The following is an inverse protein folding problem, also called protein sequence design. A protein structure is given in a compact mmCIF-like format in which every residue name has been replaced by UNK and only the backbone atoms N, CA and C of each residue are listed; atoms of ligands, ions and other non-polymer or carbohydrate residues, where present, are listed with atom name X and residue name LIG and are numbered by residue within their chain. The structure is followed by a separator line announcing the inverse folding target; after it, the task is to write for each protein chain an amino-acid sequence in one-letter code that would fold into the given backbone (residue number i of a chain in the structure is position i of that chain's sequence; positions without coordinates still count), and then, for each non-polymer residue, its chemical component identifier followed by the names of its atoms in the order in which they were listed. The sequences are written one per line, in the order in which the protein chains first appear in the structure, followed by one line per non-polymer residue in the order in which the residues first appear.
data_IF_824605711650
#
_entry.id   IF_824605711650
#
_cell.length_a   1.000
_cell.length_b   1.000
_cell.length_c   1.000
_cell.angle_alpha   90.00
_cell.angle_beta   90.00
_cell.angle_gamma   90.00
#
_symmetry.space_group_name_H-M   'P 1'
#
loop_
_entity.id
_entity.type
_entity.pdbx_description
1 polymer ?
#
# COMPACT_ATOMS: atom_id res chain seq x y z
N UNK A 1 -0.24 -10.68 -18.23
CA UNK A 1 -0.61 -9.39 -17.72
C UNK A 1 -1.72 -9.37 -17.04
N UNK A 2 -3.01 -9.51 -17.94
CA UNK A 2 -4.68 -9.19 -17.23
C UNK A 2 -4.76 -10.47 -16.60
N UNK A 3 -4.06 -11.82 -16.61
CA UNK A 3 -4.65 -13.03 -15.65
C UNK A 3 -4.19 -13.02 -14.24
N UNK A 4 -2.04 -12.27 -14.04
CA UNK A 4 -2.22 -11.89 -13.18
C UNK A 4 -2.85 -11.15 -12.13
N UNK A 5 -3.25 -9.72 -12.81
CA UNK A 5 -4.28 -9.09 -12.10
C UNK A 5 -5.22 -9.52 -11.58
N UNK A 6 -5.97 -10.37 -12.39
CA UNK A 6 -7.30 -10.57 -11.63
C UNK A 6 -6.78 -12.40 -10.68
N UNK A 7 -5.88 -12.36 -10.73
CA UNK A 7 -5.29 -13.70 -9.79
C UNK A 7 -5.23 -12.80 -8.73
N UNK A 8 -4.66 -11.46 -8.22
CA UNK A 8 -4.42 -10.80 -7.19
C UNK A 8 -5.80 -10.50 -6.95
N UNK A 9 -6.54 -9.74 -7.52
CA UNK A 9 -7.86 -9.37 -7.10
C UNK A 9 -8.78 -10.47 -6.58
N UNK A 10 -8.90 -11.53 -6.97
CA UNK A 10 -9.57 -12.74 -6.50
C UNK A 10 -8.63 -12.93 -5.04
N UNK A 11 -7.33 -13.61 -5.13
CA UNK A 11 -6.54 -13.76 -4.08
C UNK A 11 -7.28 -12.53 -2.69
N UNK A 12 -7.28 -11.84 -3.33
CA UNK A 12 -7.52 -10.35 -1.79
C UNK A 12 -8.88 -10.86 -1.40
N UNK A 13 -9.62 -10.94 -2.00
CA UNK A 13 -11.02 -10.90 -1.67
C UNK A 13 -10.77 -12.02 -0.66
N UNK A 14 -10.11 -13.12 -0.31
CA UNK A 14 -10.35 -14.07 0.69
C UNK A 14 -9.96 -13.91 1.83
N UNK A 15 -9.40 -12.72 2.09
CA UNK A 15 -8.69 -12.32 3.23
C UNK A 15 -9.64 -11.51 3.79
N UNK A 16 -10.23 -11.82 5.27
CA UNK A 16 -10.96 -11.24 6.09
C UNK A 16 -10.71 -11.10 7.66
N UNK A 17 -10.10 -10.26 7.47
CA UNK A 17 -9.22 -10.30 9.03
C UNK A 17 -7.82 -11.05 8.79
N UNK A 18 -6.76 -11.53 9.79
CA UNK A 18 -5.87 -12.00 9.33
C UNK A 18 -4.97 -13.04 10.66
N UNK A 19 -4.85 -13.98 10.53
CA UNK A 19 -4.32 -15.45 11.46
C UNK A 19 -3.01 -14.92 11.91
N UNK A 20 -1.90 -14.81 11.40
CA UNK A 20 -0.69 -14.17 11.87
C UNK A 20 -0.15 -12.75 11.19
N UNK A 21 0.59 -11.99 12.30
CA UNK A 21 0.99 -11.18 11.45
C UNK A 21 2.77 -11.16 11.51
N UNK A 22 3.22 -10.74 10.17
CA UNK A 22 4.56 -10.94 9.90
C UNK A 22 5.30 -9.15 10.16
N UNK A 23 6.22 -9.05 10.74
CA UNK A 23 7.21 -8.09 11.34
C UNK A 23 8.03 -7.72 10.06
N UNK A 24 8.67 -6.70 9.75
CA UNK A 24 10.28 -5.56 9.47
C UNK A 24 10.32 -5.11 10.76
N UNK A 25 11.61 -6.22 10.96
CA UNK A 25 12.74 -5.99 12.48
C UNK A 25 12.81 -4.49 12.50
N UNK A 26 13.49 -3.83 11.82
CA UNK A 26 14.07 -3.22 11.52
C UNK A 26 12.91 -1.52 11.65
N UNK A 27 12.01 -1.79 11.17
CA UNK A 27 11.05 -0.54 11.04
C UNK A 27 9.75 -0.79 12.71
N UNK A 28 10.20 -1.99 13.37
CA UNK A 28 8.52 -2.55 14.15
C UNK A 28 7.19 -2.28 13.58
N UNK A 29 7.26 -2.49 12.28
CA UNK A 29 5.64 -2.61 11.39
C UNK A 29 5.59 -4.24 11.27
N UNK A 30 4.59 -3.99 11.47
CA UNK A 30 3.77 -5.60 11.52
C UNK A 30 2.85 -5.44 10.40
N UNK A 31 2.72 -6.24 9.40
CA UNK A 31 1.22 -6.44 8.47
C UNK A 31 0.72 -7.66 8.06
N UNK A 32 -0.29 -7.95 7.31
CA UNK A 32 -1.23 -8.82 7.98
C UNK A 32 -0.97 -9.89 6.82
N UNK A 33 -1.60 -11.32 6.60
CA UNK A 33 -1.16 -12.30 5.52
C UNK A 33 -2.02 -11.70 4.26
N UNK A 34 -2.99 -10.99 3.91
CA UNK A 34 -3.57 -10.26 2.75
C UNK A 34 -2.76 -9.63 1.98
N UNK A 35 -1.57 -8.71 3.19
CA UNK A 35 -0.63 -8.34 2.53
C UNK A 35 0.71 -8.78 2.35
N UNK A 36 1.43 -9.89 2.78
CA UNK A 36 2.47 -11.03 2.62
C UNK A 36 1.87 -11.66 1.32
N UNK A 37 0.53 -11.70 0.94
CA UNK A 37 0.26 -12.82 -0.09
C UNK A 37 0.23 -11.78 -1.46
N UNK A 38 -0.33 -10.15 -1.25
CA UNK A 38 0.28 -9.40 -2.27
C UNK A 38 1.75 -9.52 -2.61
N UNK A 39 2.58 -9.02 -1.47
CA UNK A 39 3.85 -8.48 -2.01
C UNK A 39 4.45 -10.16 -3.01
N UNK A 40 3.79 -11.20 -2.51
CA UNK A 40 4.30 -12.71 -2.76
C UNK A 40 4.41 -12.95 -4.20
N UNK A 41 2.72 -12.66 -4.33
CA UNK A 41 2.38 -12.99 -5.83
C UNK A 41 2.44 -11.82 -6.47
N UNK A 42 2.37 -10.43 -6.02
CA UNK A 42 3.17 -9.26 -7.11
C UNK A 42 4.86 -8.88 -7.06
N UNK A 43 5.34 -9.82 -6.50
CA UNK A 43 6.99 -9.93 -6.22
C UNK A 43 6.91 -8.07 -6.17
N UNK A 44 6.36 -7.44 -5.32
CA UNK A 44 6.42 -5.79 -4.97
C UNK A 44 6.54 -6.20 -2.95
N UNK A 45 7.55 -6.02 -2.78
CA UNK A 45 7.92 -6.35 -0.98
C UNK A 45 8.39 -4.84 -0.78
N UNK A 46 8.81 -4.42 -1.69
CA UNK A 46 9.35 -2.48 -1.48
C UNK A 46 8.19 -1.53 -1.07
N UNK A 47 6.89 -2.22 -2.08
CA UNK A 47 5.37 -1.66 -1.11
C UNK A 47 5.26 -1.23 0.11
N UNK A 48 5.26 -2.36 0.42
CA UNK A 48 5.45 -2.83 1.78
C UNK A 48 6.55 -1.99 2.51
N UNK A 49 7.83 -2.10 2.42
CA UNK A 49 8.74 -1.52 3.45
C UNK A 49 8.53 0.02 3.22
N UNK A 50 8.58 1.05 1.94
CA UNK A 50 8.38 2.05 1.26
C UNK A 50 7.13 2.57 2.36
N UNK A 51 5.85 2.42 2.26
CA UNK A 51 4.56 2.75 2.96
C UNK A 51 4.72 2.05 4.47
N UNK A 52 5.63 1.98 5.17
CA UNK A 52 6.04 1.72 6.47
C UNK A 52 7.05 2.71 6.87
N UNK A 53 7.90 2.97 5.81
CA UNK A 53 8.82 4.00 6.84
C UNK A 53 8.36 5.48 6.63
N UNK A 54 7.05 5.80 5.61
CA UNK A 54 6.58 6.97 5.40
C UNK A 54 5.40 6.85 6.54
N UNK A 55 4.80 5.72 6.85
CA UNK A 55 3.79 5.97 7.76
C UNK A 55 3.80 6.09 9.49
N UNK A 56 5.32 5.27 9.34
CA UNK A 56 5.91 5.62 10.87
C UNK A 56 6.27 6.94 11.21
N UNK A 57 6.78 7.80 10.21
CA UNK A 57 7.25 8.93 10.44
C UNK A 57 5.62 10.30 10.31
N UNK A 58 5.06 9.59 9.90
CA UNK A 58 3.03 10.29 9.99
C UNK A 58 2.86 9.89 11.60
N UNK A 59 2.86 9.13 12.35
CA UNK A 59 2.44 8.88 13.51
C UNK A 59 2.03 9.71 14.10
N UNK A 60 3.20 10.70 14.51
CA UNK A 60 3.10 12.26 15.20
C UNK A 60 1.98 13.19 15.17
N UNK A 61 1.14 13.24 13.11
CA UNK A 61 0.53 13.83 12.78
C UNK A 61 -1.23 13.11 12.88
N UNK A 62 -1.28 11.84 12.69
CA UNK A 62 -2.25 10.78 13.06
C UNK A 62 -2.02 9.53 13.41
N UNK A 63 -3.06 9.06 14.26
CA UNK A 63 -2.63 7.21 14.57
C UNK A 63 -3.59 6.54 13.83
N UNK A 64 -4.22 7.01 12.59
CA UNK A 64 -4.36 6.23 11.70
C UNK A 64 -4.74 7.00 10.34
N UNK A 65 -3.82 6.17 9.26
CA UNK A 65 -3.21 6.73 8.18
C UNK A 65 -3.80 5.73 7.16
N UNK A 66 -4.09 6.08 6.07
CA UNK A 66 -4.76 5.59 4.56
C UNK A 66 -3.62 5.82 4.13
N UNK A 67 -3.39 5.13 3.15
CA UNK A 67 -2.42 5.00 2.23
C UNK A 67 -2.73 4.62 0.95
N UNK A 68 -3.31 5.58 -0.16
CA UNK A 68 -3.47 5.01 -1.37
C UNK A 68 -2.57 4.73 -2.89
N UNK A 69 -2.45 3.96 -3.13
CA UNK A 69 -1.27 3.99 -4.27
C UNK A 69 -2.60 3.95 -5.52
N UNK A 70 -1.82 4.58 -6.64
CA UNK A 70 -2.88 5.00 -7.93
C UNK A 70 -1.77 5.05 -8.93
N UNK A 71 -1.73 4.27 -9.91
CA UNK A 71 -0.80 4.65 -10.94
C UNK A 71 -1.84 5.48 -12.04
N UNK A 72 -0.87 6.33 -12.58
CA UNK A 72 -1.10 7.54 -13.21
C UNK A 72 -1.72 7.22 -14.59
N UNK A 73 -2.82 8.04 -15.14
CA UNK A 73 -3.36 8.30 -16.58
C UNK A 73 -1.69 8.66 -17.40
N UNK A 74 -1.57 8.43 -18.59
CA UNK A 74 -1.04 8.21 -19.81
C UNK A 74 -0.39 9.74 -19.70
N UNK A 75 -1.49 10.90 -19.87
CA UNK A 75 -1.58 12.10 -19.63
C UNK A 75 -1.10 12.99 -18.76
N UNK A 76 -1.34 12.35 -17.50
CA UNK A 76 -0.64 12.95 -16.15
C UNK A 76 0.47 12.25 -16.15
N UNK A 77 1.21 11.20 -16.76
CA UNK A 77 2.48 11.04 -16.73
C UNK A 77 3.33 11.59 -17.57
N UNK A 78 2.95 11.74 -18.81
CA UNK A 78 3.60 12.70 -19.28
C UNK A 78 3.88 14.49 -19.18
N UNK A 79 2.65 14.57 -18.20
CA UNK A 79 2.96 16.18 -17.41
C UNK A 79 3.96 16.43 -16.39
N UNK A 80 3.62 14.98 -15.63
CA UNK A 80 4.51 14.99 -13.92
C UNK A 80 5.65 14.17 -13.83
N UNK A 81 5.92 13.63 -15.43
CA UNK A 81 7.17 12.25 -15.24
C UNK A 81 7.06 11.23 -14.06
N UNK A 82 5.75 10.97 -13.55
CA UNK A 82 5.34 10.17 -12.77
C UNK A 82 4.53 9.04 -13.48
N UNK A 83 4.98 7.50 -12.93
CA UNK A 83 3.84 6.61 -13.86
C UNK A 83 3.10 6.18 -12.56
N UNK A 84 3.27 6.15 -11.05
CA UNK A 84 1.89 6.20 -10.04
C UNK A 84 2.72 7.10 -8.69
N UNK A 85 1.87 7.11 -8.17
CA UNK A 85 1.82 8.16 -6.82
C UNK A 85 0.99 7.30 -5.44
N UNK A 86 1.62 7.50 -4.41
CA UNK A 86 1.01 6.85 -3.01
C UNK A 86 0.94 8.35 -2.22
N UNK A 87 -0.46 8.20 -2.13
CA UNK A 87 -0.95 9.60 -1.06
C UNK A 87 -1.67 8.91 0.47
N UNK A 88 -0.92 9.73 0.87
CA UNK A 88 -0.97 9.19 2.58
C UNK A 88 -2.02 10.56 3.12
N UNK A 89 -3.11 9.67 3.62
CA UNK A 89 -4.21 10.60 4.43
C UNK A 89 -4.26 9.71 5.77
N UNK A 90 -5.26 10.98 6.48
CA UNK A 90 -5.99 11.10 8.23
C UNK A 90 -7.46 9.81 8.27
N UNK A 91 -7.47 9.87 7.23
CA UNK A 91 -9.11 8.84 6.97
C UNK A 91 -10.12 10.11 6.87
N UNK A 92 -9.89 10.86 6.92
CA UNK A 92 -10.97 12.35 6.33
C UNK A 92 -10.66 13.06 5.74
N UNK A 93 -9.92 13.28 4.71
CA UNK A 93 -9.82 13.49 3.47
C UNK A 93 -8.30 14.41 3.30
N UNK A 94 -7.66 14.56 4.43
CA UNK A 94 -6.32 15.46 5.24
C UNK A 94 -5.18 14.85 4.22
N UNK A 95 -5.04 15.73 3.61
CA UNK A 95 -3.37 14.84 3.27
C UNK A 95 -2.57 14.87 4.22
N UNK A 96 -1.57 13.79 4.19
CA UNK A 96 -0.21 13.93 5.10
C UNK A 96 0.95 14.47 4.16
N UNK A 97 0.84 13.42 3.23
CA UNK A 97 2.38 13.40 2.65
C UNK A 97 1.45 12.79 1.04
N UNK A 98 2.44 12.79 -0.13
CA UNK A 98 2.39 12.24 -1.24
C UNK A 98 3.31 12.18 -1.97
N UNK A 99 3.59 10.97 -2.71
CA UNK A 99 4.79 10.35 -3.24
C UNK A 99 5.03 9.97 -4.64
N UNK A 100 5.66 10.55 -5.11
CA UNK A 100 5.54 10.03 -6.98
C UNK A 100 6.55 9.28 -7.15
N UNK A 101 6.12 8.15 -8.27
CA UNK A 101 7.42 7.18 -8.49
C UNK A 101 7.51 7.37 -9.96
N UNK A 102 8.57 7.54 -10.05
CA UNK A 102 8.65 7.83 -11.93
C UNK A 102 8.62 6.66 -12.88
N UNK A 103 8.83 5.01 -11.78
CA UNK A 103 8.39 3.87 -12.21
C UNK A 103 8.19 3.13 -11.70
N UNK A 104 6.87 1.81 -11.80
CA UNK A 104 6.63 0.78 -10.81
C UNK A 104 6.56 -0.65 -11.79
N UNK A 105 6.96 -1.48 -10.60
CA UNK A 105 6.45 -2.84 -11.19
C UNK A 105 5.09 -3.17 -10.55
N UNK A 106 4.62 -2.43 -10.06
CA UNK A 106 3.47 -3.12 -9.27
C UNK A 106 2.22 -3.32 -10.00
N UNK A 107 1.74 -4.51 -9.90
CA UNK A 107 0.65 -5.06 -11.27
C UNK A 107 -0.38 -4.33 -11.43
N UNK A 108 -1.02 -3.32 -9.93
CA UNK A 108 -2.56 -3.15 -9.96
C UNK A 108 -2.34 -1.73 -10.41
N UNK A 109 -3.58 -1.34 -10.67
CA UNK A 109 -3.66 0.20 -11.03
C UNK A 109 -3.86 0.82 -10.12
N UNK A 110 -4.43 0.66 -8.85
CA UNK A 110 -5.10 1.04 -7.69
C UNK A 110 -4.35 0.05 -6.21
N UNK A 111 -3.97 0.44 -4.95
CA UNK A 111 -4.19 -0.35 -3.75
C UNK A 111 -4.73 0.72 -2.89
N UNK A 112 -5.43 0.13 -1.97
CA UNK A 112 -5.45 0.98 -0.56
C UNK A 112 -5.26 0.00 0.75
N UNK A 113 -4.63 1.04 1.65
CA UNK A 113 -4.17 0.20 2.51
C UNK A 113 -4.42 0.88 3.57
N UNK A 114 -3.86 0.52 5.46
CA UNK A 114 -4.29 0.98 6.30
C UNK A 114 -3.12 0.83 7.22
N UNK A 115 -2.88 1.65 8.44
CA UNK A 115 -1.64 1.99 8.95
C UNK A 115 -2.19 2.70 10.75
N UNK A 116 -1.95 1.42 11.19
CA UNK A 116 -2.62 1.83 12.73
C UNK A 116 -2.09 0.72 13.78
N UNK A 117 -1.82 1.26 14.93
CA UNK A 117 -0.84 0.62 15.82
C UNK A 117 0.19 -0.19 15.53
N UNK A 118 0.86 0.40 14.47
CA UNK A 118 2.24 0.17 13.80
C UNK A 118 2.24 -1.43 12.88
N UNK A 119 0.72 -1.35 12.16
CA UNK A 119 0.43 -2.76 11.69
C UNK A 119 -0.33 -1.85 10.49
N UNK A 120 0.13 -2.37 9.19
CA UNK A 120 0.04 -2.24 7.92
C UNK A 120 -1.01 -3.15 7.70
N UNK A 121 -2.29 -3.35 6.97
CA UNK A 121 -3.23 -3.91 6.44
C UNK A 121 -3.97 -3.67 5.48
N UNK A 122 -4.65 -4.53 4.66
CA UNK A 122 -5.74 -4.50 3.65
C UNK A 122 -7.16 -3.54 4.79
N UNK A 123 -7.37 -3.01 3.67
CA UNK A 123 -8.97 -2.19 4.25
C UNK A 123 -10.20 -3.59 5.08
N UNK A 124 -9.98 -4.84 4.33
CA UNK A 124 -10.50 -6.02 4.83
C UNK A 124 -9.93 -6.48 5.67
N UNK A 125 -9.13 -6.43 6.61
CA UNK A 125 -8.28 -7.23 7.58
C UNK A 125 -8.58 -5.84 8.87
N UNK A 126 -8.84 -4.20 8.89
CA UNK A 126 -9.08 -3.48 9.59
C UNK A 126 -10.13 -4.02 10.43
#
# INVERSE_FOLDING_TARGET
MKSQVNKIKEGLQHFHGTEMFYQIPLLRTRFTDGLKYLANVADCFWLITDTSVIAKSLIPRSEFITIDFKRLSKEKQEVTGYEAEIIYTDGNDNILEKQGYPATDFPLDELRLFFVNDTLMLPSEY
#
